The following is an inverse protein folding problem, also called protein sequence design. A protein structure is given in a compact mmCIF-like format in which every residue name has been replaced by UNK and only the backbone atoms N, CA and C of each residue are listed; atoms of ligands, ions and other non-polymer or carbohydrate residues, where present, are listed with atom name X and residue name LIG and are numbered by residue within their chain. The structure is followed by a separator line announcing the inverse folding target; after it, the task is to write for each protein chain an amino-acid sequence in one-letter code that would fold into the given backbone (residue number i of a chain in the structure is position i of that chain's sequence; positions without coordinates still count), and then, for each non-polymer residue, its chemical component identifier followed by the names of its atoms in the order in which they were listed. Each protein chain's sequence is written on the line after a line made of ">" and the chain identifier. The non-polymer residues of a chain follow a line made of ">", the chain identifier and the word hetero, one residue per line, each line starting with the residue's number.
data_IF_602321640217
#
_entry.id   IF_602321640217
#
_cell.length_a   1.000
_cell.length_b   1.000
_cell.length_c   1.000
_cell.angle_alpha   90.00
_cell.angle_beta   90.00
_cell.angle_gamma   90.00
#
_symmetry.space_group_name_H-M   'P 1'
#
loop_
_entity.id
_entity.type
_entity.pdbx_description
1 polymer ?
#
# COMPACT_ATOMS: atom_id res chain seq x y z
N UNK A 1 2.30 -40.89 12.11
CA UNK A 1 0.89 -39.89 11.25
C UNK A 1 1.55 -38.93 10.24
N UNK A 2 1.18 -39.44 8.80
CA UNK A 2 1.52 -39.10 7.61
C UNK A 2 0.55 -37.93 7.10
N UNK A 3 1.51 -36.58 6.60
CA UNK A 3 0.99 -35.53 6.07
C UNK A 3 0.96 -36.56 4.54
N UNK A 4 -0.56 -36.24 3.61
CA UNK A 4 -0.53 -36.46 2.26
C UNK A 4 -1.11 -35.46 1.62
N UNK A 5 0.10 -35.16 0.70
CA UNK A 5 -0.72 -34.06 -0.10
C UNK A 5 -1.67 -34.60 -1.29
N UNK A 6 -2.53 -33.68 -1.24
CA UNK A 6 -3.65 -33.48 -2.47
C UNK A 6 -3.21 -32.57 -3.54
N UNK A 7 -3.50 -32.80 -4.51
CA UNK A 7 -2.94 -31.82 -5.43
C UNK A 7 -4.16 -31.19 -6.43
N UNK A 8 -5.23 -30.82 -5.44
CA UNK A 8 -6.30 -30.13 -6.44
C UNK A 8 -6.60 -29.34 -5.14
N UNK A 9 -7.06 -28.39 -5.68
CA UNK A 9 -7.21 -27.11 -4.83
C UNK A 9 -6.18 -26.18 -3.70
N UNK A 10 -5.33 -26.39 -3.35
CA UNK A 10 -4.40 -25.62 -2.80
C UNK A 10 -4.93 -25.08 -1.13
N UNK A 11 -5.70 -25.67 -0.68
CA UNK A 11 -6.15 -25.87 0.95
C UNK A 11 -5.37 -27.03 1.85
N UNK A 12 -4.86 -26.20 2.46
CA UNK A 12 -4.21 -27.97 3.69
C UNK A 12 -6.20 -27.79 4.42
N UNK A 13 -6.08 -29.19 4.52
CA UNK A 13 -7.04 -29.99 5.54
C UNK A 13 -6.38 -30.27 6.51
N UNK A 14 -6.96 -29.49 7.45
CA UNK A 14 -6.37 -30.05 8.78
C UNK A 14 -7.80 -31.16 9.09
N UNK A 15 -7.66 -32.74 9.12
CA UNK A 15 -8.57 -33.44 9.92
C UNK A 15 -8.27 -33.44 11.52
N UNK A 16 -9.04 -33.30 12.37
CA UNK A 16 -9.58 -33.44 13.78
C UNK A 16 -11.16 -33.48 14.12
N UNK A 17 -10.96 -34.71 14.34
CA UNK A 17 -12.58 -34.94 14.77
C UNK A 17 -13.12 -33.91 16.04
N UNK A 18 -13.74 -33.21 14.94
CA UNK A 18 -14.50 -31.97 15.86
C UNK A 18 -15.36 -30.95 14.62
N UNK A 19 -16.42 -31.24 14.42
CA UNK A 19 -16.96 -30.68 13.13
C UNK A 19 -17.37 -28.75 13.32
N UNK A 20 -17.20 -28.68 14.35
CA UNK A 20 -17.33 -26.72 14.41
C UNK A 20 -15.97 -25.98 13.83
N UNK A 21 -14.83 -27.12 13.82
CA UNK A 21 -13.62 -25.58 13.79
C UNK A 21 -13.41 -25.73 11.47
N UNK A 22 -13.80 -26.77 11.09
CA UNK A 22 -14.42 -26.86 9.54
C UNK A 22 -15.32 -26.14 8.74
N UNK A 23 -16.39 -25.59 9.60
CA UNK A 23 -17.33 -24.53 9.60
C UNK A 23 -17.09 -22.97 9.35
N UNK A 24 -16.34 -22.98 10.82
CA UNK A 24 -15.61 -21.00 10.88
C UNK A 24 -14.06 -20.93 9.84
N UNK A 25 -13.58 -22.25 9.01
CA UNK A 25 -12.49 -21.94 7.82
C UNK A 25 -13.08 -21.37 7.07
N UNK A 26 -13.90 -22.33 6.89
CA UNK A 26 -14.86 -22.40 5.20
C UNK A 26 -15.67 -21.32 4.97
N UNK A 27 -16.25 -20.24 6.30
CA UNK A 27 -16.76 -19.21 6.39
C UNK A 27 -15.66 -17.94 6.12
N UNK A 28 -14.48 -18.62 6.68
CA UNK A 28 -13.88 -17.01 6.47
C UNK A 28 -13.36 -17.15 5.00
N UNK A 29 -13.16 -18.09 4.62
CA UNK A 29 -12.46 -18.30 3.26
C UNK A 29 -14.01 -17.76 2.28
N UNK A 30 -14.98 -18.04 2.47
CA UNK A 30 -15.53 -17.78 1.77
C UNK A 30 -16.26 -16.26 1.86
N UNK A 31 -15.89 -15.67 2.98
CA UNK A 31 -16.07 -14.32 3.10
C UNK A 31 -15.12 -13.41 2.87
N UNK A 32 -13.46 -13.75 2.62
CA UNK A 32 -12.87 -13.33 1.85
C UNK A 32 -13.16 -13.46 0.30
N UNK A 33 -13.06 -14.60 -0.54
CA UNK A 33 -13.72 -14.44 -1.56
C UNK A 33 -15.02 -13.36 -1.87
N UNK A 34 -16.05 -13.55 -0.96
CA UNK A 34 -16.81 -12.40 -1.59
C UNK A 34 -15.96 -10.72 -1.53
N UNK A 35 -15.65 -11.23 -0.43
CA UNK A 35 -14.68 -9.41 -0.38
C UNK A 35 -13.67 -9.11 -1.57
N UNK A 36 -13.36 -10.11 -1.81
CA UNK A 36 -12.50 -9.80 -2.97
C UNK A 36 -13.10 -9.67 -4.42
N UNK A 37 -14.30 -10.35 -4.58
CA UNK A 37 -15.25 -10.40 -5.63
C UNK A 37 -16.24 -8.88 -5.71
N UNK A 38 -16.37 -8.84 -4.67
CA UNK A 38 -16.95 -6.79 -4.11
C UNK A 38 -15.47 -5.98 -5.26
N UNK A 39 -14.61 -6.27 -4.18
CA UNK A 39 -13.53 -5.31 -4.72
C UNK A 39 -13.67 -5.03 -6.33
N UNK A 40 -13.48 -6.49 -6.98
CA UNK A 40 -13.31 -6.52 -8.11
C UNK A 40 -14.58 -6.30 -9.17
N UNK A 41 -15.54 -5.63 -8.26
CA UNK A 41 -16.74 -5.67 -8.89
C UNK A 41 -17.27 -3.92 -8.79
N UNK A 42 -16.09 -3.25 -8.29
CA UNK A 42 -16.14 -1.92 -7.96
C UNK A 42 -16.11 -0.88 -9.26
N UNK A 43 -17.53 -0.97 -10.31
CA UNK A 43 -17.55 0.19 -10.92
C UNK A 43 -17.83 1.57 -10.62
N UNK A 44 -17.00 2.58 -10.43
CA UNK A 44 -17.28 3.90 -10.30
C UNK A 44 -18.18 4.50 -11.08
N UNK A 45 -18.28 3.88 -12.41
CA UNK A 45 -19.71 4.26 -13.62
C UNK A 45 -20.98 3.87 -12.72
N UNK A 46 -20.90 2.83 -11.63
CA UNK A 46 -22.57 2.27 -11.61
C UNK A 46 -23.02 2.73 -10.45
N UNK A 47 -22.70 3.82 -9.60
CA UNK A 47 -22.89 4.61 -8.36
C UNK A 47 -22.62 6.10 -7.99
N UNK A 48 -23.76 6.72 -8.86
CA UNK A 48 -24.06 8.09 -8.33
C UNK A 48 -22.61 8.68 -8.31
N UNK A 49 -21.46 8.93 -7.73
CA UNK A 49 -20.29 9.12 -6.86
C UNK A 49 -19.47 9.72 -8.06
N UNK A 50 -20.03 10.19 -9.18
CA UNK A 50 -19.36 10.69 -10.45
C UNK A 50 -20.03 12.55 -10.46
N UNK A 51 -19.83 12.87 -8.93
CA UNK A 51 -19.13 14.93 -9.02
C UNK A 51 -17.99 14.94 -9.60
N UNK A 52 -17.42 14.93 -11.04
CA UNK A 52 -17.06 15.25 -11.80
C UNK A 52 -15.58 14.25 -11.23
N UNK A 53 -14.33 13.74 -11.96
CA UNK A 53 -13.46 12.86 -11.49
C UNK A 53 -12.19 14.21 -12.14
N UNK A 54 -11.87 14.19 -10.58
CA UNK A 54 -11.14 15.48 -10.47
C UNK A 54 -9.67 15.25 -11.73
N UNK A 55 -9.36 16.38 -12.32
CA UNK A 55 -8.48 16.10 -13.44
C UNK A 55 -7.42 16.91 -12.65
N UNK A 56 -6.15 16.40 -13.09
CA UNK A 56 -4.67 16.64 -12.37
C UNK A 56 -4.02 17.58 -14.05
N UNK A 57 -3.64 18.57 -13.57
CA UNK A 57 -2.97 19.51 -13.98
C UNK A 57 -1.36 18.32 -13.87
N UNK A 58 -0.48 18.46 -14.74
CA UNK A 58 1.07 17.96 -15.17
C UNK A 58 2.12 17.96 -14.08
N UNK A 59 2.22 19.19 -13.10
CA UNK A 59 2.58 19.74 -12.02
C UNK A 59 2.23 19.05 -11.12
N UNK A 60 0.59 18.79 -10.97
CA UNK A 60 -0.02 18.18 -9.33
C UNK A 60 0.14 16.63 -10.04
N UNK A 61 -0.15 15.91 -10.71
CA UNK A 61 0.32 14.17 -11.36
C UNK A 61 1.57 14.45 -10.79
N UNK A 62 2.83 15.07 -11.51
CA UNK A 62 4.36 14.58 -10.93
C UNK A 62 4.66 14.80 -9.26
N UNK A 63 3.84 15.95 -8.63
CA UNK A 63 3.98 15.61 -7.07
C UNK A 63 3.32 13.86 -6.66
N UNK A 64 2.04 13.80 -7.31
CA UNK A 64 1.08 12.73 -6.23
C UNK A 64 2.05 11.42 -7.15
N UNK A 65 3.08 11.11 -8.39
CA UNK A 65 3.53 9.81 -8.40
C UNK A 65 5.32 10.03 -8.03
N UNK A 66 5.39 11.05 -7.48
CA UNK A 66 7.07 11.69 -6.73
C UNK A 66 7.54 11.71 -7.81
N UNK A 67 7.79 12.32 -9.06
CA UNK A 67 8.34 12.53 -9.88
C UNK A 67 8.48 14.12 -10.64
N UNK A 68 9.36 14.16 -11.59
CA UNK A 68 9.77 15.43 -11.96
C UNK A 68 8.66 15.95 -13.37
N UNK A 69 8.33 17.17 -13.35
CA UNK A 69 7.09 17.40 -14.70
C UNK A 69 7.60 16.49 -15.88
N UNK A 70 9.07 16.82 -16.17
CA UNK A 70 9.76 16.61 -17.31
C UNK A 70 9.33 15.03 -17.48
N UNK A 71 9.38 14.08 -16.34
CA UNK A 71 8.94 12.78 -16.60
C UNK A 71 7.82 12.80 -16.79
N UNK A 72 6.78 13.21 -16.46
CA UNK A 72 5.15 12.98 -16.68
C UNK A 72 5.12 13.54 -17.93
N UNK A 73 5.61 14.16 -18.80
CA UNK A 73 5.36 15.07 -19.75
C UNK A 73 5.67 13.84 -20.63
N UNK A 74 6.94 13.60 -20.35
CA UNK A 74 8.12 11.96 -21.93
C UNK A 74 6.38 10.84 -21.54
N UNK A 75 5.93 10.88 -20.29
CA UNK A 75 5.42 9.73 -20.10
C UNK A 75 3.83 9.95 -21.44
N UNK A 76 3.55 10.91 -21.26
CA UNK A 76 2.17 11.29 -21.98
C UNK A 76 2.52 11.46 -23.36
N UNK A 77 3.75 12.05 -24.03
CA UNK A 77 4.30 12.35 -25.08
C UNK A 77 4.71 10.72 -25.67
N UNK A 78 5.15 9.60 -25.16
CA UNK A 78 5.23 8.14 -25.37
C UNK A 78 3.93 7.51 -25.35
N UNK A 79 2.75 8.24 -24.85
CA UNK A 79 1.57 7.75 -24.79
C UNK A 79 1.45 6.77 -23.94
N UNK A 80 2.07 6.87 -22.61
CA UNK A 80 1.54 5.37 -21.87
C UNK A 80 0.99 6.00 -20.47
N UNK A 81 1.11 7.33 -20.41
CA UNK A 81 0.09 7.60 -19.94
C UNK A 81 -1.15 9.17 -21.05
N UNK A 82 -2.73 8.87 -20.41
CA UNK A 82 -3.14 9.65 -21.05
C UNK A 82 -3.62 10.71 -20.79
N UNK A 83 -3.42 11.86 -21.42
CA UNK A 83 -3.95 13.54 -21.25
C UNK A 83 -5.30 13.95 -22.02
N UNK A 84 -5.60 14.86 -21.64
CA UNK A 84 -6.55 15.73 -22.48
C UNK A 84 -6.04 16.80 -22.20
N UNK A 85 -6.84 18.19 -23.06
CA UNK A 85 -6.80 19.91 -22.89
C UNK A 85 -7.75 20.26 -22.42
N UNK A 86 -7.35 20.83 -21.10
CA UNK A 86 -8.66 22.01 -20.62
C UNK A 86 -9.19 23.03 -21.38
N UNK A 87 -10.30 23.30 -20.67
CA UNK A 87 -10.64 24.78 -21.78
C UNK A 87 -9.58 25.29 -22.14
N UNK A 88 -8.82 25.72 -21.33
CA UNK A 88 -7.36 26.67 -21.43
C UNK A 88 -6.51 25.92 -22.58
N UNK A 89 -6.75 24.60 -23.15
CA UNK A 89 -5.47 24.21 -23.62
C UNK A 89 -4.23 23.73 -23.11
N UNK A 90 -4.76 23.50 -22.17
CA UNK A 90 -3.73 22.92 -20.93
C UNK A 90 -3.57 20.99 -20.87
N UNK A 91 -2.70 20.68 -20.66
CA UNK A 91 -2.85 19.11 -20.72
C UNK A 91 -3.05 19.00 -19.46
N UNK A 92 -3.92 18.14 -18.88
CA UNK A 92 -4.56 17.26 -17.90
C UNK A 92 -4.57 16.08 -17.71
N UNK A 93 -4.75 15.69 -16.30
CA UNK A 93 -5.15 13.44 -16.70
C UNK A 93 -5.97 13.27 -15.86
N UNK A 94 -6.93 12.55 -16.02
CA UNK A 94 -7.83 12.02 -15.22
C UNK A 94 -7.56 11.29 -14.00
N UNK A 95 -8.35 11.52 -13.14
CA UNK A 95 -7.81 10.96 -11.94
C UNK A 95 -7.98 9.57 -11.77
N UNK A 96 -9.24 9.12 -12.52
CA UNK A 96 -8.74 7.43 -12.44
C UNK A 96 -7.74 6.82 -13.15
N UNK A 97 -7.40 7.69 -14.29
CA UNK A 97 -6.59 7.28 -15.12
C UNK A 97 -4.73 7.55 -14.63
N UNK A 98 -5.12 8.32 -13.69
CA UNK A 98 -3.56 8.55 -13.00
C UNK A 98 -3.19 7.50 -12.00
N UNK A 99 -4.59 7.18 -10.96
CA UNK A 99 -4.52 6.13 -10.17
C UNK A 99 -3.85 4.72 -10.82
N UNK A 100 -5.10 4.57 -11.65
CA UNK A 100 -4.64 3.16 -12.43
C UNK A 100 -2.77 3.23 -13.13
N UNK A 101 -2.17 4.38 -13.51
CA UNK A 101 -0.95 4.08 -13.74
C UNK A 101 0.00 4.28 -12.41
N UNK A 102 -0.31 5.01 -11.63
CA UNK A 102 0.33 5.10 -10.60
C UNK A 102 0.21 3.84 -9.86
N UNK A 103 -0.72 2.94 -9.77
CA UNK A 103 -0.71 1.41 -9.58
C UNK A 103 0.27 0.63 -9.95
N UNK A 104 0.35 0.61 -11.84
CA UNK A 104 0.89 0.26 -12.65
C UNK A 104 2.71 0.83 -12.65
N UNK A 105 2.73 1.82 -11.86
CA UNK A 105 4.40 2.06 -11.34
C UNK A 105 4.64 1.85 -10.48
N UNK A 106 4.25 1.11 -9.80
CA UNK A 106 4.47 1.23 -7.75
C UNK A 106 5.49 0.03 -7.89
N UNK A 107 6.82 0.54 -7.73
CA UNK A 107 7.64 -0.78 -7.76
C UNK A 107 7.68 -0.38 -5.83
N UNK A 108 7.37 -1.98 -5.60
CA UNK A 108 8.13 -2.34 -4.54
C UNK A 108 9.31 -2.49 -4.01
N UNK A 109 9.43 -1.88 -2.79
CA UNK A 109 11.04 -2.27 -2.25
C UNK A 109 11.36 -3.53 -1.93
N UNK A 110 12.09 -4.74 -2.35
CA UNK A 110 11.72 -6.10 -1.44
C UNK A 110 11.66 -6.00 0.31
N UNK A 111 11.33 -6.49 0.79
CA UNK A 111 11.50 -6.87 2.01
C UNK A 111 12.55 -7.46 3.09
N UNK A 112 13.48 -7.29 3.29
CA UNK A 112 14.23 -7.83 3.15
C UNK A 112 13.91 -8.72 4.96
N UNK A 113 13.28 -8.86 5.19
CA UNK A 113 12.71 -9.97 6.83
C UNK A 113 12.44 -11.51 6.32
N UNK A 114 11.38 -11.30 5.02
CA UNK A 114 11.25 -12.43 4.26
C UNK A 114 10.08 -13.49 5.51
N UNK A 115 9.41 -12.63 6.48
CA UNK A 115 8.88 -13.11 7.53
C UNK A 115 7.32 -12.56 7.05
N UNK A 116 6.55 -13.56 7.21
CA UNK A 116 4.95 -13.82 6.64
C UNK A 116 4.26 -13.03 7.85
N UNK A 117 3.20 -11.64 7.28
CA UNK A 117 2.50 -11.05 8.41
C UNK A 117 1.43 -10.40 7.38
N UNK A 118 0.31 -10.07 8.72
CA UNK A 118 -1.17 -9.36 8.41
C UNK A 118 -1.17 -8.08 8.22
N UNK A 119 0.03 -7.43 8.43
CA UNK A 119 -0.07 -5.95 7.97
C UNK A 119 0.09 -5.68 6.67
N UNK A 120 -0.94 -5.07 6.18
CA UNK A 120 -1.23 -4.84 4.75
C UNK A 120 0.08 -3.22 4.69
N UNK A 121 0.25 -2.91 4.76
CA UNK A 121 1.23 -1.63 4.95
C UNK A 121 2.30 -1.48 5.39
N UNK A 122 3.23 -1.76 4.41
CA UNK A 122 4.51 -1.49 4.64
C UNK A 122 5.38 -0.41 4.07
N UNK A 123 6.63 -0.09 4.95
CA UNK A 123 7.18 1.29 4.19
C UNK A 123 8.47 0.98 4.45
N UNK A 124 9.85 0.27 3.64
CA UNK A 124 10.83 0.03 3.91
C UNK A 124 11.41 1.53 3.27
N UNK A 125 12.12 1.62 3.81
CA UNK A 125 13.23 2.88 4.23
C UNK A 125 14.59 3.18 5.20
N UNK A 126 15.34 4.08 5.05
CA UNK A 126 16.25 4.66 5.91
C UNK A 126 15.95 4.88 7.23
N UNK A 127 16.18 4.95 8.33
CA UNK A 127 16.36 5.87 9.38
C UNK A 127 16.99 6.83 9.17
N UNK A 128 16.64 7.92 9.38
CA UNK A 128 17.13 9.57 9.20
C UNK A 128 17.58 10.02 10.43
N UNK A 129 16.84 9.71 11.73
CA UNK A 129 16.99 10.29 12.59
C UNK A 129 16.56 9.37 13.95
N UNK A 130 17.41 9.62 14.98
CA UNK A 130 16.79 8.74 15.94
C UNK A 130 17.06 9.99 16.79
N UNK A 131 16.16 10.29 18.25
CA UNK A 131 15.70 11.11 19.61
C UNK A 131 15.28 10.40 20.13
N UNK A 132 15.91 10.22 21.35
CA UNK A 132 15.82 9.23 22.79
C UNK A 132 16.36 9.67 24.23
N UNK A 133 15.40 9.67 25.06
CA UNK A 133 15.65 10.10 25.99
C UNK A 133 15.94 8.85 27.15
N UNK A 134 15.89 8.42 28.53
CA UNK A 134 15.76 6.73 29.55
C UNK A 134 15.03 6.04 29.17
N UNK A 135 14.24 6.90 28.48
CA UNK A 135 12.88 5.64 28.43
C UNK A 135 12.08 5.40 27.32
N UNK A 136 12.06 6.79 26.30
CA UNK A 136 11.03 6.74 24.63
C UNK A 136 12.25 7.09 24.11
N UNK A 137 12.13 6.60 22.66
CA UNK A 137 12.49 6.70 21.76
C UNK A 137 11.34 7.34 20.13
N UNK A 138 12.34 8.82 19.62
CA UNK A 138 11.05 8.61 18.57
C UNK A 138 12.19 8.71 17.46
N UNK A 139 12.21 7.51 16.32
CA UNK A 139 12.76 7.18 14.90
C UNK A 139 11.77 7.60 14.01
N UNK A 140 12.52 8.75 12.73
CA UNK A 140 12.31 9.02 11.92
C UNK A 140 12.86 8.19 10.59
N UNK A 141 11.53 7.55 9.83
CA UNK A 141 12.05 7.10 8.81
C UNK A 141 12.26 7.73 7.25
N UNK A 142 12.73 7.63 6.16
CA UNK A 142 12.23 8.24 4.65
C UNK A 142 12.11 6.68 3.99
N UNK A 143 11.20 6.73 3.53
CA UNK A 143 10.86 5.56 3.18
C UNK A 143 9.73 6.42 1.20
N UNK A 144 10.86 6.40 0.69
CA UNK A 144 10.68 6.89 -0.67
C UNK A 144 10.34 8.61 -0.58
N UNK A 145 9.34 8.96 -1.15
CA UNK A 145 8.90 10.32 -0.92
C UNK A 145 7.80 10.46 0.84
N UNK A 146 7.83 9.66 1.08
CA UNK A 146 7.40 10.06 2.81
C UNK A 146 8.30 9.45 4.00
N UNK A 147 7.84 10.17 5.25
CA UNK A 147 8.45 10.34 6.45
C UNK A 147 7.41 9.68 7.31
N UNK A 148 8.08 8.58 7.95
CA UNK A 148 7.35 8.05 8.94
C UNK A 148 7.69 8.16 10.29
N UNK A 149 7.29 8.31 11.33
CA UNK A 149 7.55 8.21 12.56
C UNK A 149 7.29 7.11 13.32
N UNK A 150 7.73 7.03 14.20
CA UNK A 150 7.67 5.69 15.28
C UNK A 150 7.78 6.28 16.52
N UNK A 151 6.99 5.69 17.60
CA UNK A 151 7.60 5.78 19.30
C UNK A 151 7.77 4.60 19.06
N UNK A 152 8.72 4.67 20.38
CA UNK A 152 9.19 3.34 20.98
C UNK A 152 9.76 3.12 22.30
N UNK A 153 10.30 1.92 22.90
CA UNK A 153 10.93 2.15 23.65
C UNK A 153 12.92 2.75 24.03
N UNK A 154 13.36 3.27 24.11
CA UNK A 154 14.75 3.55 23.82
C UNK A 154 15.12 2.23 24.65
N UNK A 155 15.16 1.05 24.97
CA UNK A 155 15.48 -0.26 24.87
C UNK A 155 15.44 -1.11 23.68
N UNK A 156 14.37 -1.09 22.98
CA UNK A 156 13.94 -1.52 21.78
C UNK A 156 15.10 -0.73 20.48
N UNK A 157 14.85 0.32 21.05
CA UNK A 157 16.12 1.13 20.06
C UNK A 157 17.85 0.60 19.98
N UNK A 158 17.84 0.18 20.91
CA UNK A 158 18.79 -0.42 21.59
C UNK A 158 19.35 -1.69 20.85
N UNK A 159 18.47 -2.47 21.26
CA UNK A 159 18.39 -3.79 20.62
C UNK A 159 18.07 -4.20 18.97
N UNK A 160 17.56 -3.52 18.54
CA UNK A 160 17.13 -3.31 16.82
C UNK A 160 18.37 -2.61 16.20
N UNK A 161 19.58 -2.07 16.84
CA UNK A 161 20.50 -0.99 16.38
C UNK A 161 20.01 0.07 15.16
N UNK A 162 19.42 0.58 15.80
CA UNK A 162 18.53 1.62 15.11
C UNK A 162 19.21 3.14 15.15
N UNK A 163 19.95 3.74 13.87
CA UNK A 163 20.78 4.97 13.73
C UNK A 163 20.38 5.15 12.33
N UNK A 164 20.73 6.71 12.31
CA UNK A 164 20.67 6.96 10.78
C UNK A 164 21.47 6.23 10.09
N UNK A 165 21.01 5.96 8.98
CA UNK A 165 21.46 5.25 8.11
C UNK A 165 21.12 3.72 7.73
N UNK A 166 20.12 3.69 8.81
CA UNK A 166 20.04 1.52 8.70
C UNK A 166 18.54 1.62 7.79
N UNK A 167 18.92 0.64 7.64
CA UNK A 167 17.42 -0.03 6.43
C UNK A 167 16.52 -0.87 7.63
N UNK A 168 15.55 -0.21 7.79
CA UNK A 168 14.08 -0.76 8.47
C UNK A 168 12.92 -0.34 7.55
N UNK A 169 12.19 -1.37 8.32
CA UNK A 169 10.47 -1.48 7.90
C UNK A 169 10.14 -1.01 9.00
N UNK A 170 8.69 0.04 8.63
CA UNK A 170 7.59 0.22 9.46
C UNK A 170 6.51 -0.04 8.77
N UNK A 171 5.53 -1.06 9.94
CA UNK A 171 4.28 -1.53 9.29
C UNK A 171 2.67 -0.77 10.03
N UNK A 172 1.98 -0.69 9.44
CA UNK A 172 1.01 -0.21 10.00
C UNK A 172 0.09 -1.21 9.67
N UNK A 173 -1.24 -1.10 10.74
CA UNK A 173 -2.30 -2.33 9.86
C UNK A 173 -3.52 -1.36 9.66
N UNK A 174 -4.08 -2.59 8.56
CA UNK A 174 -5.15 -1.60 8.12
C UNK A 174 -6.12 -0.69 8.81
N UNK A 175 -6.58 -1.53 9.99
CA UNK A 175 -7.50 -0.78 10.99
C UNK A 175 -6.73 0.14 11.52
N UNK A 176 -5.29 0.51 11.72
CA UNK A 176 -4.95 2.22 12.27
C UNK A 176 -4.49 3.24 11.06
N UNK A 177 -5.15 2.59 9.36
CA UNK A 177 -4.96 3.72 8.63
C UNK A 177 -6.17 4.69 8.93
N UNK A 178 -6.31 5.85 8.76
CA UNK A 178 -7.29 6.78 8.40
C UNK A 178 -6.93 7.49 7.72
N UNK A 179 -8.40 7.79 6.55
CA UNK A 179 -8.24 8.23 5.01
C UNK A 179 -8.82 9.55 5.60
N UNK A 180 -8.57 10.45 4.58
CA UNK A 180 -9.25 12.01 4.93
C UNK A 180 -9.67 12.34 3.03
N UNK A 181 -10.58 13.20 2.92
CA UNK A 181 -10.87 13.83 1.58
C UNK A 181 -10.37 14.88 1.68
N UNK A 182 -10.09 15.87 0.79
CA UNK A 182 -10.23 17.34 0.69
C UNK A 182 -11.62 17.50 0.65
N UNK A 183 -11.80 18.87 1.59
CA UNK A 183 -12.85 19.61 1.69
C UNK A 183 -13.34 19.96 0.75
#
# INVERSE_FOLDING_TARGET
>A
MGLRWGRESGVLAWRNSGGGKLALAKAIVVRQREHTRRLRAWDPARRGYCRGMPYFRVAEAARLLGVSDDTVRRWIDAGQLSAEADGAGRKVVDGAVLAGFAKGQATEVPDPSGVGRSARNRFVGLVTSVVADTVMAQVELQCGPHRVVSLMSSEAVREMGLAPGVLAVALVKATQVIVETPG
#
